data_IF_586891831945
#
_entry.id   IF_586891831945
#
_cell.length_a   1.000
_cell.length_b   1.000
_cell.length_c   1.000
_cell.angle_alpha   90.00
_cell.angle_beta   90.00
_cell.angle_gamma   90.00
#
_symmetry.space_group_name_H-M   'P 1'
#
loop_
_entity.id
_entity.type
_entity.pdbx_description
1 polymer ?
#
# COMPACT_ATOMS: atom_id res chain seq x y z
N UNK A 1 -11.17 13.21 28.14
CA UNK A 1 -9.80 13.36 28.04
C UNK A 1 -8.39 11.97 28.70
N UNK A 2 -8.61 11.12 27.00
CA UNK A 2 -7.52 10.50 27.71
C UNK A 2 -5.96 11.18 28.30
N UNK A 3 -5.51 10.35 29.11
CA UNK A 3 -4.01 10.70 29.37
C UNK A 3 -3.18 10.45 28.10
N UNK A 4 -2.80 11.16 27.69
CA UNK A 4 -1.94 11.08 26.33
C UNK A 4 -0.89 10.16 26.78
N UNK A 5 -0.29 10.31 28.00
CA UNK A 5 1.01 9.59 28.58
C UNK A 5 0.91 8.13 28.50
N UNK A 6 -0.72 7.44 28.49
CA UNK A 6 -1.04 6.07 29.08
C UNK A 6 -1.30 5.54 27.08
N UNK A 7 -1.09 6.24 26.26
CA UNK A 7 -1.58 5.81 25.12
C UNK A 7 -0.18 5.57 24.84
N UNK A 8 0.77 6.83 24.78
CA UNK A 8 2.51 6.28 24.26
C UNK A 8 3.02 5.69 24.89
N UNK A 9 2.86 4.95 26.64
CA UNK A 9 3.34 4.11 26.81
C UNK A 9 2.45 2.58 26.34
N UNK A 10 1.93 2.31 26.00
CA UNK A 10 0.82 1.23 25.42
C UNK A 10 1.69 1.16 24.21
N UNK A 11 1.95 2.28 23.42
CA UNK A 11 2.76 2.22 21.74
C UNK A 11 3.91 1.67 22.12
N UNK A 12 4.87 2.09 22.98
CA UNK A 12 6.02 1.60 22.86
C UNK A 12 6.47 0.27 23.39
N UNK A 13 5.20 -0.26 24.52
CA UNK A 13 4.97 -1.70 24.43
C UNK A 13 4.97 -2.28 22.93
N UNK A 14 3.84 -2.26 22.56
CA UNK A 14 3.19 -2.66 21.68
C UNK A 14 4.08 -2.77 20.42
N UNK A 15 5.28 -1.09 19.97
CA UNK A 15 6.86 -1.64 18.78
C UNK A 15 7.45 -2.59 19.48
N UNK A 16 7.58 -2.77 20.50
CA UNK A 16 8.63 -3.87 21.18
C UNK A 16 7.75 -5.17 20.79
N UNK A 17 6.53 -5.30 21.22
CA UNK A 17 5.80 -6.92 20.44
C UNK A 17 5.78 -6.87 19.38
N UNK A 18 5.97 -5.80 18.21
CA UNK A 18 6.28 -5.90 16.82
C UNK A 18 7.25 -6.90 16.68
N UNK A 19 8.63 -5.47 16.86
CA UNK A 19 9.90 -5.91 16.28
C UNK A 19 10.08 -7.02 17.40
N UNK A 20 9.54 -8.05 17.66
CA UNK A 20 9.93 -9.54 18.55
C UNK A 20 9.48 -10.21 17.33
N UNK A 21 7.65 -9.67 17.10
CA UNK A 21 7.18 -10.58 16.17
C UNK A 21 7.87 -10.39 14.57
N UNK A 22 8.44 -9.94 14.63
CA UNK A 22 9.15 -10.04 12.95
C UNK A 22 10.56 -10.23 12.89
N UNK A 23 10.82 -10.89 13.81
CA UNK A 23 12.22 -11.87 13.76
C UNK A 23 11.71 -13.21 13.98
N UNK A 24 10.61 -13.67 14.48
CA UNK A 24 10.30 -15.01 14.33
C UNK A 24 10.27 -15.95 13.01
N UNK A 25 10.45 -16.97 13.09
CA UNK A 25 10.14 -17.96 11.70
C UNK A 25 8.38 -17.69 11.00
N UNK A 26 9.11 -17.27 10.03
CA UNK A 26 7.83 -16.58 9.04
C UNK A 26 6.94 -17.81 8.88
N UNK A 27 7.47 -19.11 8.94
CA UNK A 27 6.21 -20.25 8.45
C UNK A 27 5.32 -19.89 9.74
N UNK A 28 5.92 -20.06 11.20
CA UNK A 28 5.29 -20.34 11.94
C UNK A 28 4.36 -20.10 12.34
N UNK A 29 2.75 -20.81 12.40
CA UNK A 29 1.52 -20.51 12.69
C UNK A 29 1.25 -18.84 13.75
N UNK A 30 2.39 -19.25 14.78
CA UNK A 30 2.48 -18.20 15.79
C UNK A 30 2.80 -17.36 15.37
N UNK A 31 3.66 -16.77 14.74
CA UNK A 31 4.18 -15.57 13.69
C UNK A 31 2.92 -15.05 12.77
N UNK A 32 2.45 -15.48 11.66
CA UNK A 32 1.62 -15.39 11.30
C UNK A 32 0.10 -14.91 11.82
N UNK A 33 -0.42 -15.53 13.24
CA UNK A 33 -1.43 -15.44 13.96
C UNK A 33 -0.86 -13.90 14.62
N UNK A 34 -0.23 -13.68 15.20
CA UNK A 34 0.16 -12.64 15.57
C UNK A 34 0.10 -11.19 14.83
N UNK A 35 0.87 -11.52 13.63
CA UNK A 35 0.97 -10.68 12.71
C UNK A 35 -0.76 -10.35 12.18
N UNK A 36 -1.31 -11.53 12.19
CA UNK A 36 -2.69 -10.67 12.19
C UNK A 36 -3.42 -10.05 13.14
N UNK A 37 -3.10 -10.23 14.03
CA UNK A 37 -4.05 -9.65 15.44
C UNK A 37 -3.11 -8.23 15.28
N UNK A 38 -1.66 -8.21 15.07
CA UNK A 38 -1.12 -6.97 15.00
C UNK A 38 -2.13 -5.77 13.87
N UNK A 39 -2.37 -6.59 13.06
CA UNK A 39 -3.18 -6.03 11.73
C UNK A 39 -4.38 -5.40 12.36
N UNK A 40 -5.24 -6.58 13.22
CA UNK A 40 -6.93 -6.38 13.54
C UNK A 40 -6.69 -5.20 14.68
N UNK A 41 -5.21 -5.21 14.70
CA UNK A 41 -5.44 -3.79 16.29
C UNK A 41 -5.02 -2.55 15.27
N UNK A 42 -4.38 -2.23 14.35
CA UNK A 42 -4.01 -1.55 13.38
C UNK A 42 -5.52 -1.13 12.79
N UNK A 43 -6.26 -1.79 12.04
CA UNK A 43 -7.07 -1.28 11.72
C UNK A 43 -7.87 -0.85 12.86
N UNK A 44 -8.08 -1.07 14.21
CA UNK A 44 -8.96 -0.37 15.02
C UNK A 44 -8.46 0.85 15.76
N UNK A 45 -7.13 1.24 15.53
CA UNK A 45 -6.45 2.25 15.66
C UNK A 45 -7.07 3.04 14.85
N UNK A 46 -6.93 2.75 13.60
CA UNK A 46 -7.24 3.62 12.22
C UNK A 46 -9.01 4.58 12.47
N UNK A 47 -9.48 3.22 12.82
CA UNK A 47 -11.45 3.08 12.88
C UNK A 47 -11.29 4.38 14.41
N UNK A 48 -10.89 4.31 14.91
CA UNK A 48 -11.07 5.10 16.34
C UNK A 48 -10.35 6.70 16.23
N UNK A 49 -9.34 7.01 15.73
CA UNK A 49 -9.00 8.33 14.45
C UNK A 49 -9.96 8.99 14.04
N UNK A 50 -10.55 7.88 13.18
CA UNK A 50 -11.44 8.60 12.05
C UNK A 50 -12.41 8.74 12.80
N UNK A 51 -13.43 8.24 13.81
CA UNK A 51 -14.44 8.54 14.64
C UNK A 51 -13.90 9.86 15.19
N UNK A 52 -13.05 9.83 15.92
CA UNK A 52 -12.18 11.23 16.60
C UNK A 52 -12.26 12.51 15.81
N UNK A 53 -11.90 12.10 14.17
CA UNK A 53 -11.48 13.14 13.22
C UNK A 53 -13.18 13.32 12.75
N UNK A 54 -13.97 12.41 12.41
CA UNK A 54 -14.74 12.79 11.98
C UNK A 54 -15.95 13.91 13.46
N UNK A 55 -15.80 13.50 14.76
CA UNK A 55 -16.32 14.49 15.65
C UNK A 55 -15.69 16.17 15.41
N UNK A 56 -14.63 16.09 15.40
CA UNK A 56 -13.55 17.37 15.24
C UNK A 56 -14.35 18.12 14.21
N UNK A 57 -14.10 17.31 12.82
CA UNK A 57 -14.54 18.14 11.38
C UNK A 57 -16.02 18.43 12.00
N UNK A 58 -17.00 18.16 12.09
CA UNK A 58 -18.45 18.25 12.54
C UNK A 58 -18.31 19.38 13.37
N UNK A 59 -17.78 20.07 14.18
CA UNK A 59 -17.47 20.93 15.39
C UNK A 59 -16.66 22.22 14.50
N UNK A 60 -15.97 21.58 13.95
CA UNK A 60 -15.27 23.37 13.24
C UNK A 60 -16.82 23.54 12.05
N UNK A 61 -16.73 22.47 11.30
CA UNK A 61 -18.24 23.05 10.41
C UNK A 61 -19.38 23.51 11.26
N UNK A 62 -19.63 23.06 12.15
CA UNK A 62 -20.79 23.81 13.16
C UNK A 62 -20.49 25.35 13.60
N UNK A 63 -18.90 25.50 14.32
CA UNK A 63 -18.81 26.75 14.58
C UNK A 63 -18.55 27.82 13.44
N UNK A 64 -18.37 27.41 12.14
CA UNK A 64 -18.46 28.37 11.03
C UNK A 64 -19.87 28.67 10.91
N UNK A 65 -20.89 27.58 10.97
CA UNK A 65 -22.25 28.40 10.00
C UNK A 65 -22.84 28.58 11.50
N UNK A 66 -22.43 28.79 12.85
CA UNK A 66 -22.62 29.92 13.78
C UNK A 66 -21.85 31.06 13.62
N UNK A 67 -20.96 31.55 12.91
CA UNK A 67 -19.92 33.25 12.78
C UNK A 67 -19.49 33.07 14.09
N UNK A 68 -18.90 32.17 14.81
CA UNK A 68 -17.85 31.94 15.53
C UNK A 68 -16.53 31.88 15.15
N UNK A 69 -15.87 32.94 15.03
CA UNK A 69 -14.69 32.85 14.47
C UNK A 69 -13.61 33.26 16.04
N UNK A 70 -13.32 31.35 16.28
CA UNK A 70 -12.48 31.06 16.81
C UNK A 70 -10.82 31.73 16.47
N UNK A 71 -10.44 33.04 16.86
CA UNK A 71 -9.48 34.01 16.61
C UNK A 71 -8.23 33.45 17.67
N UNK A 72 -8.35 32.11 18.38
CA UNK A 72 -7.23 32.21 19.48
C UNK A 72 -6.31 30.88 18.59
N UNK A 73 -6.36 30.43 17.90
CA UNK A 73 -4.79 29.60 16.96
C UNK A 73 -4.10 30.56 16.15
N UNK A 74 -3.20 31.52 17.15
CA UNK A 74 -2.18 31.57 16.59
C UNK A 74 -1.53 30.57 15.82
N UNK A 75 -1.61 30.97 14.77
CA UNK A 75 -0.63 30.43 13.46
C UNK A 75 1.15 30.07 14.29
N UNK A 76 1.14 29.02 14.51
CA UNK A 76 2.40 28.46 14.35
C UNK A 76 3.48 28.75 12.89
N UNK A 77 3.84 29.88 12.74
CA UNK A 77 4.36 29.97 11.43
C UNK A 77 5.62 29.28 11.21
N UNK A 78 5.98 27.96 10.48
CA UNK A 78 6.78 27.55 10.39
C UNK A 78 7.25 27.98 8.76
N UNK A 79 8.17 29.23 8.83
CA UNK A 79 9.11 29.54 7.74
C UNK A 79 9.53 28.82 7.51
N UNK A 80 8.74 28.04 5.56
CA UNK A 80 9.59 27.53 4.78
C UNK A 80 9.34 28.83 3.74
N UNK A 81 10.48 28.61 2.79
CA UNK A 81 10.56 29.76 1.24
C UNK A 81 9.17 29.42 0.44
N UNK A 82 8.21 30.41 0.35
CA UNK A 82 7.44 30.85 -0.62
C UNK A 82 7.99 30.83 -2.28
N UNK A 83 7.82 29.86 -2.65
CA UNK A 83 7.34 29.66 -4.38
C UNK A 83 6.19 29.54 -4.26
N UNK A 84 5.41 30.96 -5.42
CA UNK A 84 4.38 31.83 -5.71
C UNK A 84 3.30 30.91 -6.66
N UNK A 85 2.32 29.68 -5.77
CA UNK A 85 1.81 29.37 -6.54
C UNK A 85 0.92 28.64 -5.09
N UNK A 86 0.84 29.61 -4.04
CA UNK A 86 0.16 28.94 -2.51
C UNK A 86 -1.64 29.23 -3.22
N UNK A 87 -1.91 27.60 -2.55
CA UNK A 87 -3.63 27.41 -2.42
C UNK A 87 -3.27 27.73 -1.12
N UNK A 88 -4.26 28.53 -0.67
CA UNK A 88 -4.29 28.49 1.03
C UNK A 88 -5.08 27.70 1.53
N UNK A 89 -4.16 27.02 2.30
CA UNK A 89 -4.75 25.51 3.11
C UNK A 89 -5.48 26.01 4.13
N UNK A 90 -6.36 25.76 4.19
CA UNK A 90 -7.31 25.52 5.94
C UNK A 90 -7.19 24.72 6.74
N UNK A 91 -6.10 25.02 7.49
CA UNK A 91 -5.19 23.62 8.34
C UNK A 91 -7.08 23.12 9.42
N UNK A 92 -7.77 24.03 9.72
CA UNK A 92 -8.76 23.80 10.62
C UNK A 92 -9.16 22.13 9.90
N UNK A 93 -9.45 22.37 8.51
CA UNK A 93 -9.71 21.16 8.09
C UNK A 93 -8.63 20.27 7.54
N UNK A 94 -7.58 20.38 7.70
CA UNK A 94 -6.72 19.26 7.62
C UNK A 94 -6.72 17.94 8.27
N UNK A 95 -6.75 17.16 8.17
CA UNK A 95 -6.68 15.92 9.21
C UNK A 95 -5.30 15.89 9.63
N UNK A 96 -5.09 15.38 10.56
CA UNK A 96 -3.94 15.10 11.49
C UNK A 96 -3.21 13.48 10.74
N UNK A 97 -2.32 13.25 10.44
CA UNK A 97 -1.59 11.82 10.04
C UNK A 97 -2.19 10.71 11.28
N UNK A 98 -2.60 9.68 10.63
CA UNK A 98 -2.58 8.60 11.78
C UNK A 98 -1.41 8.04 12.38
N UNK A 99 -1.48 7.30 13.25
CA UNK A 99 -0.36 6.93 13.91
C UNK A 99 -0.25 5.41 12.99
N UNK A 100 -1.06 5.17 12.49
CA UNK A 100 -0.56 3.72 11.40
C UNK A 100 0.30 4.58 10.47
N UNK A 101 -0.31 5.51 9.88
CA UNK A 101 0.39 5.89 8.66
C UNK A 101 2.25 6.36 9.21
N UNK A 102 2.33 7.46 10.21
CA UNK A 102 3.68 7.52 11.36
C UNK A 102 3.94 6.25 11.66
N UNK A 103 3.63 5.35 11.96
CA UNK A 103 4.59 4.32 12.12
C UNK A 103 5.53 3.27 10.78
N UNK A 104 4.29 3.34 9.73
CA UNK A 104 4.70 2.78 8.31
C UNK A 104 5.88 3.50 7.76
N UNK A 105 6.15 4.90 8.06
CA UNK A 105 6.87 5.82 7.58
C UNK A 105 8.18 5.58 8.47
N UNK A 106 7.90 5.71 9.17
CA UNK A 106 9.45 5.82 10.31
C UNK A 106 9.60 4.59 10.48
N UNK A 107 8.97 3.50 10.74
CA UNK A 107 9.70 2.28 11.40
C UNK A 107 9.35 1.13 10.03
N UNK A 108 8.61 0.92 9.99
CA UNK A 108 8.44 -0.69 9.03
C UNK A 108 8.95 -0.45 7.69
N UNK A 109 9.39 1.07 6.95
CA UNK A 109 9.51 0.33 5.19
C UNK A 109 11.26 0.20 5.90
N UNK A 110 11.42 0.89 6.87
CA UNK A 110 12.72 0.71 7.28
C UNK A 110 13.03 -0.82 7.54
N UNK A 111 12.66 -1.70 7.90
CA UNK A 111 12.56 -3.35 8.19
C UNK A 111 12.54 -3.90 6.83
N UNK A 112 11.86 -3.22 5.77
CA UNK A 112 12.16 -3.71 4.54
C UNK A 112 13.51 -4.03 4.05
N UNK A 113 14.28 -3.50 4.44
CA UNK A 113 16.06 -3.41 4.51
C UNK A 113 16.27 -4.11 5.37
N UNK A 114 16.19 -5.08 6.37
CA UNK A 114 16.73 -5.66 7.24
C UNK A 114 17.63 -6.89 7.00
N UNK A 115 18.50 -6.76 7.11
CA UNK A 115 19.63 -8.45 7.49
C UNK A 115 19.29 -9.25 7.13
N UNK A 116 18.23 -9.89 8.32
CA UNK A 116 17.94 -10.95 8.63
C UNK A 116 15.89 -11.30 7.62
N UNK A 117 15.91 -12.37 7.05
CA UNK A 117 14.70 -12.66 6.10
C UNK A 117 13.83 -12.78 6.96
N UNK A 118 13.63 -13.11 7.93
CA UNK A 118 12.22 -13.03 8.43
C UNK A 118 11.67 -12.39 8.89
N UNK A 119 12.53 -10.69 9.09
CA UNK A 119 12.13 -9.52 9.46
C UNK A 119 11.86 -8.59 8.14
N UNK A 120 12.20 -9.16 7.18
CA UNK A 120 11.40 -8.42 5.78
C UNK A 120 10.78 -8.99 5.14
N UNK A 121 10.87 -10.63 5.39
CA UNK A 121 9.36 -11.43 5.05
C UNK A 121 8.36 -11.05 6.12
N UNK A 122 7.91 -11.11 7.21
CA UNK A 122 7.05 -10.43 8.15
C UNK A 122 6.54 -9.04 7.64
N UNK A 123 7.84 -8.23 7.76
CA UNK A 123 7.52 -6.90 7.68
C UNK A 123 6.33 -6.74 6.29
N UNK A 124 7.16 -7.34 4.86
CA UNK A 124 5.97 -7.12 3.85
C UNK A 124 4.43 -7.71 3.91
N UNK A 125 4.78 -8.50 4.71
CA UNK A 125 3.41 -9.46 4.90
C UNK A 125 2.50 -8.38 5.46
N UNK A 126 3.22 -8.02 7.16
CA UNK A 126 2.42 -7.32 7.74
C UNK A 126 1.69 -5.85 7.04
N UNK A 127 2.60 -5.36 6.32
CA UNK A 127 2.52 -4.16 5.42
C UNK A 127 1.07 -4.30 4.53
N UNK A 128 1.29 -5.39 3.81
CA UNK A 128 0.35 -6.14 2.70
C UNK A 128 -1.00 -5.94 2.93
N UNK A 129 -1.11 -6.28 4.43
CA UNK A 129 -2.42 -7.10 5.20
C UNK A 129 -2.96 -5.35 5.87
N UNK A 130 -1.93 -4.85 6.54
CA UNK A 130 -1.84 -3.47 6.79
C UNK A 130 -3.05 -2.31 5.80
N UNK A 131 -2.21 -2.46 4.49
CA UNK A 131 -2.61 -1.65 3.40
C UNK A 131 -4.11 -2.07 2.46
N UNK A 132 -4.59 -3.03 2.67
CA UNK A 132 -5.64 -3.46 2.54
C UNK A 132 -6.69 -3.09 3.43
N UNK A 133 -6.66 -2.98 5.04
CA UNK A 133 -7.28 -2.26 5.73
C UNK A 133 -7.17 -0.97 5.82
N UNK A 134 -6.67 -0.12 4.89
CA UNK A 134 -6.25 1.28 4.63
C UNK A 134 -7.31 1.81 3.88
N UNK A 135 -8.62 2.79 3.96
CA UNK A 135 -8.96 3.40 2.79
C UNK A 135 -7.95 4.44 2.32
N UNK A 136 -7.53 5.63 3.08
CA UNK A 136 -6.49 6.52 2.83
C UNK A 136 -5.72 6.42 3.19
N UNK A 137 -4.21 6.68 2.49
CA UNK A 137 -2.59 6.61 2.99
C UNK A 137 -2.33 7.51 3.04
N UNK A 138 -1.30 8.35 3.64
CA UNK A 138 -0.79 9.98 3.88
C UNK A 138 -0.26 9.98 2.66
N UNK A 139 -0.05 11.51 2.24
CA UNK A 139 1.18 10.89 0.57
C UNK A 139 2.58 10.78 0.95
N UNK A 140 3.33 11.15 1.93
CA UNK A 140 4.41 11.06 2.30
C UNK A 140 5.02 9.44 2.53
N UNK A 141 3.50 9.02 4.06
CA UNK A 141 3.60 7.25 3.86
C UNK A 141 3.86 6.65 2.26
N UNK A 142 2.62 7.12 1.62
CA UNK A 142 2.95 6.34 0.04
C UNK A 142 3.93 6.68 -0.70
N UNK A 143 4.86 7.91 -0.61
CA UNK A 143 6.02 7.87 -1.61
C UNK A 143 7.07 7.01 -0.99
N UNK A 144 6.59 7.09 0.23
CA UNK A 144 7.85 5.73 1.24
C UNK A 144 7.86 4.69 0.79
N UNK A 145 6.73 4.03 1.13
CA UNK A 145 6.02 3.10 0.49
C UNK A 145 5.95 2.58 -1.22
N UNK A 146 5.59 3.41 -1.81
CA UNK A 146 6.52 3.18 -3.18
C UNK A 146 7.87 2.54 -3.15
N UNK A 147 8.85 3.43 -2.88
CA UNK A 147 10.13 3.81 -2.64
C UNK A 147 10.77 2.39 -1.97
N UNK A 148 10.01 2.07 -0.82
CA UNK A 148 10.97 0.95 -0.47
C UNK A 148 10.11 -0.33 -0.58
N UNK A 149 8.77 -0.88 -1.00
CA UNK A 149 8.26 -1.95 -1.76
C UNK A 149 9.14 -2.17 -2.96
N UNK A 150 8.87 -1.06 -3.98
CA UNK A 150 9.69 -0.97 -4.92
C UNK A 150 10.94 -1.67 -4.72
N UNK A 151 11.92 -1.47 -4.38
CA UNK A 151 13.20 -1.99 -3.87
C UNK A 151 13.22 -3.44 -3.06
N UNK A 152 12.05 -3.73 -2.50
CA UNK A 152 11.66 -5.41 -2.06
C UNK A 152 11.45 -5.93 -2.82
N UNK A 153 10.37 -5.51 -4.03
CA UNK A 153 10.06 -6.66 -5.11
C UNK A 153 11.16 -6.93 -5.61
N UNK A 154 12.45 -6.52 -5.63
CA UNK A 154 13.70 -7.23 -6.30
C UNK A 154 14.63 -7.60 -5.58
N UNK A 155 14.01 -8.12 -3.89
CA UNK A 155 14.66 -8.64 -3.07
C UNK A 155 15.17 -9.89 -3.87
N UNK A 156 16.09 -10.96 -3.00
CA UNK A 156 17.36 -12.00 -3.12
C UNK A 156 16.55 -13.09 -3.26
N UNK A 157 15.26 -13.03 -2.01
CA UNK A 157 14.32 -14.49 -1.79
C UNK A 157 13.43 -14.06 -2.35
N UNK A 158 12.45 -15.19 -3.00
CA UNK A 158 11.58 -14.71 -3.80
C UNK A 158 10.01 -15.10 -3.30
N UNK A 159 9.86 -15.24 -1.88
CA UNK A 159 8.75 -15.21 -0.85
C UNK A 159 8.69 -13.85 -0.68
N UNK A 160 9.45 -13.03 -0.17
CA UNK A 160 10.24 -11.40 -0.30
C UNK A 160 9.14 -10.66 -1.15
N UNK A 161 10.20 -11.13 -2.57
CA UNK A 161 9.67 -10.34 -3.47
C UNK A 161 7.72 -10.63 -3.85
N UNK A 162 7.75 -11.56 -3.49
CA UNK A 162 5.77 -12.41 -4.16
C UNK A 162 4.89 -11.44 -3.79
N UNK A 163 5.35 -11.54 -1.90
CA UNK A 163 4.48 -10.52 -1.65
C UNK A 163 5.03 -9.09 -1.39
N UNK A 164 6.58 -8.50 -1.57
CA UNK A 164 6.45 -7.05 -2.10
C UNK A 164 5.04 -6.62 -2.94
N UNK A 165 5.21 -7.58 -4.18
CA UNK A 165 4.58 -7.50 -5.31
C UNK A 165 3.55 -7.43 -5.43
N UNK A 166 2.68 -8.36 -4.09
CA UNK A 166 1.27 -8.14 -3.59
C UNK A 166 0.80 -6.73 -3.07
N UNK A 167 1.89 -6.48 -2.43
CA UNK A 167 2.01 -5.09 -1.01
C UNK A 167 1.89 -4.11 -2.19
N UNK A 168 2.39 -3.63 -3.39
CA UNK A 168 2.23 -2.57 -4.35
C UNK A 168 0.98 -2.79 -5.12
N UNK A 169 -0.17 -3.29 -4.86
CA UNK A 169 -1.29 -3.41 -5.38
C UNK A 169 -1.97 -2.21 -5.15
N UNK A 170 -2.20 -1.46 -3.36
CA UNK A 170 -2.79 -0.69 -3.01
C UNK A 170 -1.85 0.85 -3.55
N UNK A 171 -0.91 1.13 -3.86
CA UNK A 171 -0.02 2.10 -4.00
C UNK A 171 0.61 2.21 -5.73
N UNK A 172 0.38 1.64 -6.39
CA UNK A 172 0.70 1.58 -7.79
C UNK A 172 0.28 2.61 -8.83
N UNK A 173 -0.88 3.18 -8.38
CA UNK A 173 -1.72 4.57 -8.80
C UNK A 173 -1.23 5.61 -8.58
N UNK A 174 -0.17 5.70 -7.13
CA UNK A 174 0.62 6.83 -6.65
C UNK A 174 2.31 6.84 -7.06
N UNK A 175 2.26 6.44 -8.24
CA UNK A 175 3.76 6.89 -8.74
C UNK A 175 4.18 5.80 -9.66
N UNK A 176 5.56 5.97 -10.47
CA UNK A 176 5.20 5.02 -11.67
C UNK A 176 6.35 3.94 -11.55
N UNK A 177 6.69 4.17 -10.32
CA UNK A 177 8.35 3.51 -9.77
C UNK A 177 7.61 1.81 -9.59
N UNK A 178 6.36 1.85 -8.54
CA UNK A 178 5.47 0.55 -8.27
C UNK A 178 5.00 -0.08 -9.82
N UNK A 179 4.47 0.69 -10.44
CA UNK A 179 4.07 0.03 -11.65
C UNK A 179 5.31 -0.82 -12.53
N UNK A 180 6.01 0.33 -12.68
CA UNK A 180 7.28 -0.06 -13.72
C UNK A 180 7.61 -1.50 -12.40
N UNK A 181 8.00 -1.33 -11.48
CA UNK A 181 8.68 -2.73 -11.22
C UNK A 181 8.11 -3.68 -11.57
N UNK A 182 6.43 -3.82 -11.08
CA UNK A 182 5.59 -5.03 -11.35
C UNK A 182 5.79 -5.57 -12.96
N UNK A 183 5.00 -4.55 -13.68
CA UNK A 183 5.22 -4.40 -15.64
C UNK A 183 6.69 -5.83 -15.40
N UNK A 184 7.42 -4.95 -15.44
CA UNK A 184 9.06 -5.69 -15.41
C UNK A 184 8.94 -7.02 -14.88
N UNK A 185 8.88 -7.28 -13.52
CA UNK A 185 8.73 -8.51 -12.75
C UNK A 185 7.41 -9.83 -13.29
N UNK A 186 6.36 -9.21 -13.83
CA UNK A 186 5.59 -9.97 -14.42
C UNK A 186 6.11 -10.75 -15.72
N UNK A 187 6.61 -10.20 -16.23
CA UNK A 187 7.31 -10.69 -17.68
C UNK A 187 8.85 -11.31 -16.70
N UNK A 188 10.09 -10.88 -16.79
CA UNK A 188 10.98 -10.99 -16.06
C UNK A 188 12.12 -11.71 -14.87
N UNK A 189 10.98 -11.81 -14.14
CA UNK A 189 11.15 -12.55 -12.69
C UNK A 189 11.41 -13.68 -12.78
N UNK A 190 12.40 -14.67 -12.76
CA UNK A 190 12.84 -15.90 -13.06
C UNK A 190 11.72 -16.96 -12.46
N UNK A 191 10.88 -16.51 -11.10
CA UNK A 191 10.73 -17.45 -10.12
C UNK A 191 8.46 -17.23 -10.77
N UNK A 192 8.12 -18.22 -10.71
CA UNK A 192 6.63 -18.07 -11.88
C UNK A 192 5.39 -17.78 -10.60
N UNK A 193 6.00 -18.15 -9.68
CA UNK A 193 5.02 -17.16 -8.48
C UNK A 193 5.16 -15.82 -8.65
N UNK A 194 6.37 -15.69 -8.19
CA UNK A 194 5.96 -13.72 -8.41
C UNK A 194 5.82 -13.21 -9.57
N UNK A 195 5.95 -13.95 -10.77
CA UNK A 195 5.45 -13.34 -12.34
C UNK A 195 3.77 -13.28 -12.31
N UNK A 196 3.42 -14.58 -11.66
CA UNK A 196 2.03 -14.73 -11.47
C UNK A 196 1.27 -13.61 -10.28
N UNK A 197 2.09 -13.15 -8.92
CA UNK A 197 1.36 -12.33 -7.96
C UNK A 197 1.49 -11.00 -8.99
N UNK A 198 2.48 -10.54 -9.81
CA UNK A 198 2.75 -9.21 -10.36
C UNK A 198 1.53 -8.82 -11.24
N UNK A 199 1.12 -10.15 -12.32
CA UNK A 199 0.19 -10.49 -12.87
C UNK A 199 -1.63 -9.77 -12.45
N UNK A 200 -1.52 -10.38 -11.62
CA UNK A 200 -3.22 -10.57 -10.40
C UNK A 200 -2.75 -9.53 -9.56
N UNK A 201 -1.85 -8.46 -9.92
CA UNK A 201 -2.49 -7.29 -8.95
C UNK A 201 -2.24 -5.77 -9.62
N UNK A 202 -1.39 -5.94 -10.85
CA UNK A 202 -1.17 -4.86 -11.85
C UNK A 202 -2.59 -4.28 -12.46
N UNK A 203 -2.33 -2.99 -12.52
CA UNK A 203 -3.70 -2.39 -12.88
C UNK A 203 -3.10 -2.01 -14.33
N UNK A 204 -4.54 -2.20 -15.16
CA UNK A 204 -4.70 -2.34 -16.56
C UNK A 204 -4.22 -0.93 -17.17
N UNK A 205 -3.41 -0.25 -18.26
CA UNK A 205 -3.41 0.74 -18.46
C UNK A 205 -2.73 0.38 -20.26
N UNK A 206 -2.50 1.41 -21.09
CA UNK A 206 -2.01 1.54 -22.31
C UNK A 206 -0.32 0.86 -21.61
N UNK A 207 0.32 1.16 -21.17
CA UNK A 207 1.84 0.46 -20.40
C UNK A 207 1.69 -0.60 -20.21
N UNK A 208 0.92 -1.42 -19.48
CA UNK A 208 0.93 -2.67 -18.58
C UNK A 208 0.09 -3.72 -20.04
N UNK A 209 -0.71 -3.33 -20.64
CA UNK A 209 -1.82 -3.99 -21.52
C UNK A 209 -1.02 -4.93 -22.35
N UNK A 210 0.42 -4.17 -23.01
CA UNK A 210 0.94 -5.48 -23.97
C UNK A 210 1.61 -6.60 -23.07
N UNK A 211 2.56 -6.16 -21.94
CA UNK A 211 3.08 -7.38 -21.30
C UNK A 211 1.96 -8.49 -20.74
N UNK A 212 0.86 -7.95 -20.07
CA UNK A 212 -0.68 -8.79 -19.93
C UNK A 212 -0.96 -9.78 -21.01
N UNK A 213 -0.89 -9.20 -22.51
CA UNK A 213 -1.09 -9.85 -23.26
C UNK A 213 0.16 -11.41 -23.93
N UNK A 214 1.20 -10.61 -23.57
CA UNK A 214 2.06 -11.74 -24.31
C UNK A 214 2.23 -12.87 -22.70
N UNK A 215 1.57 -12.32 -21.57
CA UNK A 215 1.73 -13.21 -20.52
C UNK A 215 0.47 -14.73 -20.79
N UNK A 216 -0.59 -14.02 -22.33
CA UNK A 216 -1.46 -15.41 -22.18
C UNK A 216 -0.99 -16.29 -23.11
N UNK A 217 0.18 -15.53 -23.65
CA UNK A 217 1.42 -17.17 -24.33
C UNK A 217 2.23 -17.94 -23.49
N UNK A 218 2.30 -17.76 -21.95
CA UNK A 218 3.26 -18.10 -21.03
C UNK A 218 3.48 -19.33 -21.03
N UNK A 219 4.46 -19.77 -20.80
CA UNK A 219 4.64 -21.62 -21.06
C UNK A 219 3.84 -22.24 -19.41
N UNK A 220 3.75 -21.04 -18.50
CA UNK A 220 2.83 -21.78 -17.23
C UNK A 220 1.37 -21.31 -17.63
N UNK A 221 0.72 -22.53 -17.67
CA UNK A 221 -0.55 -22.83 -17.52
C UNK A 221 -1.77 -21.35 -16.93
N UNK A 222 -0.81 -21.47 -15.04
CA UNK A 222 -1.44 -20.71 -14.12
C UNK A 222 -1.20 -18.60 -14.97
N UNK A 223 -0.41 -18.85 -15.04
CA UNK A 223 0.01 -17.67 -15.42
C UNK A 223 -0.78 -16.91 -17.10
N UNK A 224 -1.04 -18.20 -17.94
CA UNK A 224 -2.24 -18.07 -18.76
C UNK A 224 -3.53 -17.49 -18.51
N UNK A 225 -4.09 -18.53 -17.80
CA UNK A 225 -5.44 -18.28 -17.33
C UNK A 225 -5.36 -17.14 -16.30
N UNK A 226 -4.45 -16.43 -15.70
CA UNK A 226 -4.70 -15.04 -15.21
C UNK A 226 -4.65 -13.92 -16.29
N UNK A 227 -3.88 -14.23 -16.99
CA UNK A 227 -4.26 -12.73 -18.13
C UNK A 227 -5.36 -12.94 -18.52
N UNK A 228 -5.80 -14.16 -19.50
CA UNK A 228 -6.94 -14.03 -19.35
C UNK A 228 -8.15 -13.87 -18.93
N UNK A 229 -8.30 -13.80 -17.37
CA UNK A 229 -8.84 -13.83 -16.14
C UNK A 229 -9.00 -12.32 -16.21
N UNK A 230 -7.60 -11.39 -15.98
CA UNK A 230 -7.34 -9.91 -15.85
C UNK A 230 -8.00 -9.23 -17.21
N UNK A 231 -7.58 -9.77 -18.92
CA UNK A 231 -8.20 -9.31 -19.99
C UNK A 231 -9.51 -9.21 -19.85
N UNK A 232 -10.13 -10.11 -19.27
CA UNK A 232 -11.98 -10.29 -19.43
C UNK A 232 -12.20 -9.29 -18.50
N UNK A 233 -11.92 -9.01 -17.44
CA UNK A 233 -12.71 -8.29 -16.32
C UNK A 233 -12.29 -7.10 -16.66
N UNK A 234 -11.09 -6.53 -17.82
CA UNK A 234 -10.98 -4.85 -18.19
C UNK A 234 -11.43 -4.84 -19.05
N UNK A 235 -11.63 -5.56 -20.27
CA UNK A 235 -11.57 -5.08 -21.62
C UNK A 235 -13.31 -5.64 -22.14
N UNK A 236 -13.83 -4.74 -22.28
CA UNK A 236 -14.80 -4.40 -23.04
C UNK A 236 -14.82 -4.39 -24.71
N UNK A 237 -15.10 -5.67 -25.12
CA UNK A 237 -14.80 -6.31 -26.41
C UNK A 237 -14.50 -5.26 -27.17
N UNK A 238 -15.75 -3.80 -26.81
CA UNK A 238 -15.44 -2.67 -28.25
C UNK A 238 -13.92 -1.72 -27.93
N UNK A 239 -13.32 -2.57 -27.21
CA UNK A 239 -11.91 -1.76 -26.17
C UNK A 239 -10.31 -2.43 -26.78
N UNK A 240 -10.71 -3.43 -27.78
CA UNK A 240 -9.64 -4.27 -28.22
C UNK A 240 -9.72 -4.07 -29.52
N UNK A 241 -8.41 -3.31 -30.03
CA UNK A 241 -8.33 -4.22 -31.90
C UNK A 241 -8.56 -5.43 -32.28
N UNK A 242 -9.26 -5.56 -33.38
CA UNK A 242 -9.79 -6.80 -33.60
C UNK A 242 -8.86 -7.87 -34.12
N UNK A 243 -7.20 -7.42 -34.57
CA UNK A 243 -6.65 -8.49 -34.70
C UNK A 243 -6.01 -9.12 -33.20
N UNK A 244 -5.84 -8.47 -32.05
CA UNK A 244 -5.99 -8.79 -30.81
C UNK A 244 -6.62 -9.71 -30.23
N UNK A 245 -8.09 -9.51 -30.63
CA UNK A 245 -9.36 -10.44 -29.79
C UNK A 245 -8.96 -11.35 -31.20
N UNK A 246 -8.57 -11.71 -32.19
CA UNK A 246 -8.37 -12.96 -32.82
C UNK A 246 -7.15 -13.53 -32.36
N UNK A 247 -5.75 -12.73 -31.91
CA UNK A 247 -4.73 -13.73 -31.09
C UNK A 247 -5.49 -14.33 -29.70
N UNK A 248 -6.11 -13.80 -29.30
CA UNK A 248 -6.57 -14.65 -27.90
C UNK A 248 -7.45 -15.19 -28.52
N UNK A 249 -8.50 -15.61 -28.81
CA UNK A 249 -8.99 -16.73 -29.34
C UNK A 249 -8.26 -17.86 -30.08
N UNK A 250 -7.41 -17.37 -31.30
CA UNK A 250 -6.22 -18.89 -31.54
C UNK A 250 -5.72 -19.31 -30.49
N UNK A 251 -5.01 -18.20 -29.73
CA UNK A 251 -3.86 -18.86 -28.53
C UNK A 251 -5.04 -19.34 -27.30
N UNK A 252 -6.09 -18.93 -26.87
CA UNK A 252 -6.74 -19.74 -26.08
C UNK A 252 -7.12 -21.13 -26.12
N UNK A 253 -7.36 -21.62 -27.84
CA UNK A 253 -7.42 -22.86 -28.33
C UNK A 253 -6.44 -23.89 -27.97
N UNK A 254 -4.79 -23.69 -27.97
CA UNK A 254 -3.82 -24.29 -28.12
C UNK A 254 -3.28 -24.54 -27.14
#
# INVERSE_FOLDING_TARGET
MYNSSKFEEFMDVFVKVIKSVLKQDCESPNTKRTIHFIVLVFKKITFHENEIEQKRLQQVVQNDLNGTIDDSNEAETMEEDVEDDNTIVDYRYVSPISWVDFFIKNSLVIFLKAKDINVRHNTVVLLKETLEGLDEIDENTSSALNNSLSDAAFNKDNKVRAWAVLALEKIQSLGNKAQNAMNFLMIADPDPLVRLCALKVIEVNENTLENILRSTRSQDVLLRKAAYEKIVNYCKLKNFPTEDRYNLLMDGTM
#
